data_IF_782485268232
#
_entry.id   IF_782485268232
#
_cell.length_a   1.000
_cell.length_b   1.000
_cell.length_c   1.000
_cell.angle_alpha   90.00
_cell.angle_beta   90.00
_cell.angle_gamma   90.00
#
_symmetry.space_group_name_H-M   'P 1'
#
loop_
_entity.id
_entity.type
_entity.pdbx_description
1 polymer ?
#
# COMPACT_ATOMS: atom_id res chain seq x y z
N UNK A 1 2.11 -16.41 -24.53
CA UNK A 1 1.46 -15.47 -25.23
C UNK A 1 1.46 -14.66 -24.05
N UNK A 2 1.88 -13.21 -24.24
CA UNK A 2 2.23 -11.99 -23.06
C UNK A 2 0.66 -12.20 -22.80
N UNK A 3 0.83 -11.59 -21.12
CA UNK A 3 -0.80 -10.66 -21.01
C UNK A 3 -0.42 -9.51 -20.49
N UNK A 4 -1.57 -9.20 -21.80
CA UNK A 4 -1.60 -7.21 -21.96
C UNK A 4 -2.05 -6.46 -20.65
N UNK A 5 -2.70 -7.13 -19.68
CA UNK A 5 -3.03 -6.44 -18.79
C UNK A 5 -1.74 -6.56 -17.67
N UNK A 6 -1.00 -7.34 -17.69
CA UNK A 6 -0.01 -7.33 -17.21
C UNK A 6 1.36 -6.22 -17.58
N UNK A 7 1.55 -6.37 -19.02
CA UNK A 7 2.35 -4.99 -19.30
C UNK A 7 1.71 -3.89 -18.97
N UNK A 8 0.37 -3.69 -19.08
CA UNK A 8 -0.27 -2.13 -19.03
C UNK A 8 -0.03 -1.95 -17.15
N UNK A 9 0.09 -3.27 -16.33
CA UNK A 9 0.15 -3.05 -14.72
C UNK A 9 1.71 -2.66 -14.65
N UNK A 10 2.48 -3.40 -15.28
CA UNK A 10 4.26 -2.48 -15.35
C UNK A 10 4.20 -1.55 -15.70
N UNK A 11 3.84 -0.37 -16.58
CA UNK A 11 4.33 0.64 -17.20
C UNK A 11 3.60 1.42 -16.22
N UNK A 12 2.23 1.12 -15.29
CA UNK A 12 1.15 2.18 -14.80
C UNK A 12 2.12 2.20 -13.38
N UNK A 13 3.15 1.18 -13.26
CA UNK A 13 4.01 0.92 -11.73
C UNK A 13 5.07 2.06 -12.18
N UNK A 14 5.64 1.86 -13.26
CA UNK A 14 7.23 2.28 -13.51
C UNK A 14 6.75 3.96 -13.82
N UNK A 15 5.51 4.10 -14.24
CA UNK A 15 5.21 5.77 -14.64
C UNK A 15 5.19 6.54 -13.56
N UNK A 16 4.40 5.59 -11.92
CA UNK A 16 4.02 5.96 -10.91
C UNK A 16 5.24 6.04 -10.15
N UNK A 17 6.41 5.46 -10.01
CA UNK A 17 7.68 5.34 -9.75
C UNK A 17 8.94 6.40 -10.63
N UNK A 18 8.47 6.93 -11.59
CA UNK A 18 9.06 8.10 -12.47
C UNK A 18 10.34 7.14 -12.77
N UNK A 19 10.26 6.04 -13.52
CA UNK A 19 11.57 5.00 -14.14
C UNK A 19 11.12 5.59 -15.45
N UNK A 20 12.05 5.31 -16.46
CA UNK A 20 12.43 5.38 -17.87
C UNK A 20 12.05 4.29 -17.98
N UNK A 21 11.16 4.20 -19.07
CA UNK A 21 9.86 3.11 -19.36
C UNK A 21 10.59 2.64 -20.88
N UNK A 22 11.16 0.94 -21.02
CA UNK A 22 11.65 1.06 -22.07
C UNK A 22 10.48 0.20 -23.12
N UNK A 23 10.13 0.65 -23.92
CA UNK A 23 9.31 0.18 -24.95
C UNK A 23 9.44 -1.36 -25.54
N UNK A 24 10.78 -1.74 -25.57
CA UNK A 24 10.71 -2.90 -25.90
C UNK A 24 10.67 -4.05 -24.92
N UNK A 25 9.67 -4.85 -24.49
CA UNK A 25 9.40 -6.33 -23.61
C UNK A 25 10.48 -6.96 -24.39
N UNK A 26 11.00 -7.51 -23.35
CA UNK A 26 12.08 -8.56 -23.76
C UNK A 26 11.98 -9.35 -22.56
N UNK A 27 12.15 -10.86 -22.64
CA UNK A 27 12.27 -11.77 -21.48
C UNK A 27 13.58 -12.89 -21.58
N UNK A 28 13.98 -13.02 -20.38
CA UNK A 28 14.92 -13.74 -20.05
C UNK A 28 14.39 -15.08 -19.04
N UNK A 29 15.68 -15.94 -19.42
CA UNK A 29 15.07 -17.41 -18.70
C UNK A 29 16.06 -17.15 -17.14
N UNK A 30 15.72 -17.42 -16.40
CA UNK A 30 16.80 -17.31 -15.06
C UNK A 30 16.71 -19.20 -14.93
N UNK A 31 17.65 -19.62 -14.77
CA UNK A 31 17.62 -21.07 -14.61
C UNK A 31 18.24 -21.52 -13.01
N UNK A 32 17.53 -22.34 -11.92
CA UNK A 32 17.82 -23.06 -11.10
C UNK A 32 17.14 -23.64 -11.07
N UNK A 33 17.52 -24.35 -9.80
CA UNK A 33 16.66 -25.97 -9.21
C UNK A 33 16.19 -25.70 -7.82
N UNK A 34 14.76 -25.76 -7.90
CA UNK A 34 14.48 -25.39 -6.90
C UNK A 34 12.69 -26.04 -6.36
N UNK A 35 12.13 -26.71 -5.30
CA UNK A 35 11.10 -27.39 -5.39
C UNK A 35 10.33 -26.84 -6.20
N UNK A 36 10.03 -25.28 -5.50
CA UNK A 36 9.13 -24.35 -6.53
C UNK A 36 8.99 -23.92 -7.41
N UNK A 37 10.01 -23.79 -8.39
CA UNK A 37 10.09 -23.84 -9.66
C UNK A 37 9.58 -25.43 -10.70
N UNK A 38 8.71 -25.49 -11.07
CA UNK A 38 7.55 -26.47 -12.49
C UNK A 38 9.05 -26.65 -13.06
N UNK A 39 9.23 -25.98 -13.82
CA UNK A 39 9.91 -25.99 -15.14
C UNK A 39 11.49 -26.22 -15.05
N UNK A 40 12.31 -25.90 -13.85
CA UNK A 40 13.16 -25.83 -13.50
C UNK A 40 13.84 -24.17 -14.32
N UNK A 41 13.42 -23.23 -14.76
CA UNK A 41 13.52 -21.78 -14.98
C UNK A 41 12.09 -20.98 -14.53
N UNK A 42 12.88 -19.86 -14.36
CA UNK A 42 11.77 -18.36 -14.20
C UNK A 42 11.95 -18.01 -15.50
N UNK A 43 11.02 -17.22 -15.87
CA UNK A 43 10.31 -16.31 -16.75
C UNK A 43 11.26 -15.09 -16.29
N UNK A 44 11.71 -14.13 -16.74
CA UNK A 44 11.80 -12.82 -16.11
C UNK A 44 12.57 -11.80 -16.73
N UNK A 45 13.17 -10.76 -16.64
CA UNK A 45 13.86 -9.31 -17.37
C UNK A 45 15.20 -9.52 -16.92
N UNK A 46 15.89 -9.85 -16.71
CA UNK A 46 17.55 -9.48 -16.40
C UNK A 46 18.33 -8.13 -17.19
N UNK A 47 17.86 -8.90 -18.63
CA UNK A 47 18.84 -7.64 -19.51
C UNK A 47 18.13 -6.49 -19.47
N UNK A 48 16.36 -6.32 -19.81
CA UNK A 48 15.92 -5.59 -20.41
C UNK A 48 14.42 -5.32 -20.06
N UNK A 49 14.96 -4.62 -18.15
CA UNK A 49 13.80 -4.70 -17.66
C UNK A 49 12.79 -3.45 -18.34
N UNK A 50 11.36 -3.38 -17.94
CA UNK A 50 10.54 -2.51 -18.69
C UNK A 50 10.48 -0.72 -17.72
N UNK A 51 11.61 -0.74 -17.08
CA UNK A 51 11.61 0.80 -16.46
C UNK A 51 12.99 0.66 -16.03
N UNK A 52 13.62 1.72 -15.86
CA UNK A 52 15.59 2.25 -14.99
C UNK A 52 15.07 3.59 -14.51
N UNK A 53 15.95 3.35 -13.51
CA UNK A 53 16.49 5.00 -12.93
C UNK A 53 15.10 5.70 -12.71
N UNK A 54 14.34 5.36 -11.55
CA UNK A 54 13.24 6.04 -11.33
C UNK A 54 13.55 6.45 -9.72
N UNK A 55 12.56 7.00 -8.96
CA UNK A 55 12.45 7.18 -6.98
C UNK A 55 10.87 7.25 -7.26
N UNK A 56 11.19 7.61 -5.90
CA UNK A 56 9.96 7.67 -4.71
C UNK A 56 10.23 8.43 -3.19
N UNK A 57 10.11 9.43 -3.28
CA UNK A 57 10.02 10.89 -2.22
C UNK A 57 8.72 9.95 -0.81
N UNK A 58 9.32 9.55 0.35
CA UNK A 58 9.18 9.55 1.76
C UNK A 58 9.16 10.08 2.57
N UNK A 59 8.24 10.14 3.42
CA UNK A 59 8.60 11.61 4.90
C UNK A 59 9.95 10.71 5.58
N UNK A 60 10.53 10.83 5.74
CA UNK A 60 11.91 9.78 6.95
C UNK A 60 11.19 10.71 8.46
N UNK A 61 11.90 9.71 9.07
CA UNK A 61 11.34 9.84 10.65
C UNK A 61 11.18 11.34 11.18
N UNK A 62 12.28 11.83 11.04
CA UNK A 62 12.48 13.77 11.23
C UNK A 62 11.59 14.51 10.52
N UNK A 63 9.97 13.71 9.57
CA UNK A 63 9.47 14.58 9.14
C UNK A 63 9.67 15.18 7.59
N UNK A 64 11.05 14.79 7.44
CA UNK A 64 11.67 15.65 6.07
C UNK A 64 11.30 14.27 4.99
N UNK A 65 11.12 15.15 3.78
CA UNK A 65 11.05 14.27 2.75
C UNK A 65 13.03 13.94 2.31
N UNK A 66 12.71 12.62 2.21
CA UNK A 66 14.12 12.04 1.80
C UNK A 66 13.32 11.49 0.02
N UNK A 67 14.09 11.02 -0.84
CA UNK A 67 14.17 10.12 -2.10
C UNK A 67 14.87 8.70 -1.86
N UNK A 68 14.13 8.19 -2.37
CA UNK A 68 14.06 6.60 -2.30
C UNK A 68 15.14 6.60 -4.38
N UNK A 69 15.91 6.13 -4.58
CA UNK A 69 15.92 5.93 -5.78
C UNK A 69 15.25 4.59 -6.25
N UNK A 70 15.25 4.41 -7.32
CA UNK A 70 14.94 2.88 -7.70
C UNK A 70 15.47 2.33 -9.02
N UNK A 71 15.91 0.85 -8.71
CA UNK A 71 17.43 0.79 -9.53
C UNK A 71 16.34 0.43 -11.26
N UNK A 72 14.76 -0.33 -11.09
CA UNK A 72 14.55 -0.80 -12.07
C UNK A 72 13.06 -1.77 -11.69
N UNK A 73 12.13 -1.99 -12.80
CA UNK A 73 11.16 -2.43 -12.24
C UNK A 73 11.15 -3.50 -13.49
N UNK A 74 10.88 -4.93 -13.41
CA UNK A 74 10.87 -5.88 -14.14
C UNK A 74 9.98 -7.14 -14.24
N UNK A 75 9.12 -7.34 -15.12
CA UNK A 75 8.42 -8.45 -15.35
C UNK A 75 8.98 -9.76 -14.77
N UNK A 76 8.31 -10.10 -14.37
CA UNK A 76 9.02 -12.23 -13.87
C UNK A 76 7.59 -12.98 -14.13
N UNK A 77 7.70 -14.45 -14.16
CA UNK A 77 6.58 -15.42 -13.04
C UNK A 77 6.67 -15.96 -11.89
N UNK A 78 5.37 -15.76 -11.13
CA UNK A 78 5.56 -16.37 -9.86
C UNK A 78 5.90 -17.93 -9.64
N UNK A 79 6.24 -18.13 -8.84
CA UNK A 79 6.39 -20.12 -8.23
C UNK A 79 5.35 -20.46 -7.79
N UNK A 80 5.15 -21.87 -7.32
CA UNK A 80 4.41 -22.42 -6.20
C UNK A 80 4.75 -21.87 -5.28
N UNK A 81 3.56 -21.97 -4.42
CA UNK A 81 3.43 -21.77 -2.51
C UNK A 81 4.29 -22.88 -2.29
N UNK A 82 5.16 -22.91 -1.31
CA UNK A 82 5.88 -23.99 -0.59
C UNK A 82 5.06 -24.07 0.48
N UNK A 83 4.73 -24.90 1.23
CA UNK A 83 4.39 -24.71 2.70
C UNK A 83 5.50 -26.59 2.96
N UNK A 84 6.53 -25.60 4.15
CA UNK A 84 7.33 -26.30 4.72
C UNK A 84 6.39 -27.24 6.46
N UNK A 85 6.82 -28.72 6.50
CA UNK A 85 6.52 -29.38 7.61
C UNK A 85 8.10 -29.95 8.36
N UNK A 86 7.85 -30.48 8.78
CA UNK A 86 8.85 -31.16 9.61
C UNK A 86 9.83 -32.56 8.96
N UNK A 87 8.85 -33.02 8.16
CA UNK A 87 9.01 -34.43 7.20
C UNK A 87 8.55 -34.17 5.99
N UNK A 88 7.68 -33.26 5.50
CA UNK A 88 7.62 -32.90 4.46
C UNK A 88 6.87 -31.72 3.81
N UNK A 89 7.35 -31.18 2.41
CA UNK A 89 6.79 -30.02 2.14
C UNK A 89 5.83 -30.36 1.53
N UNK A 90 4.39 -29.22 0.94
CA UNK A 90 3.62 -29.27 0.61
C UNK A 90 3.90 -28.29 -0.63
N UNK A 91 2.89 -28.36 -1.70
CA UNK A 91 3.19 -27.63 -3.47
C UNK A 91 2.12 -27.04 -3.61
N UNK A 92 1.81 -25.48 -3.79
CA UNK A 92 0.61 -25.75 -4.40
C UNK A 92 0.90 -24.89 -5.23
N UNK A 93 0.22 -25.14 -6.95
CA UNK A 93 0.67 -24.68 -8.28
C UNK A 93 -0.20 -23.46 -8.33
N UNK A 94 -1.69 -23.40 -7.74
CA UNK A 94 -2.44 -22.27 -8.12
C UNK A 94 -1.80 -21.06 -8.83
N UNK A 95 -0.87 -20.31 -8.16
CA UNK A 95 -0.18 -19.00 -8.67
C UNK A 95 1.25 -19.42 -9.49
N UNK A 96 1.47 -20.51 -9.89
CA UNK A 96 2.90 -20.81 -10.63
C UNK A 96 2.27 -20.35 -11.99
N UNK A 97 3.86 -19.35 -12.07
CA UNK A 97 3.13 -18.81 -13.81
C UNK A 97 1.99 -17.37 -13.74
N UNK A 98 2.01 -16.97 -12.59
CA UNK A 98 0.77 -15.81 -12.59
C UNK A 98 1.64 -14.45 -13.18
N UNK A 99 1.80 -13.57 -13.34
CA UNK A 99 2.44 -12.77 -13.89
C UNK A 99 3.27 -11.78 -12.02
N UNK A 100 3.72 -11.54 -12.26
CA UNK A 100 4.73 -10.72 -11.20
C UNK A 100 5.34 -9.72 -11.72
N UNK A 101 5.88 -8.26 -10.36
CA UNK A 101 6.43 -7.33 -11.01
C UNK A 101 7.25 -6.89 -10.13
N UNK A 102 8.79 -7.05 -10.13
CA UNK A 102 9.55 -6.51 -9.18
C UNK A 102 9.97 -5.47 -9.24
N UNK A 103 9.97 -4.81 -8.42
CA UNK A 103 10.78 -3.44 -7.79
C UNK A 103 11.92 -3.51 -7.47
N UNK A 104 12.92 -3.08 -7.93
CA UNK A 104 14.30 -2.70 -7.02
C UNK A 104 15.01 -1.50 -6.56
N UNK A 105 14.36 -1.26 -5.46
CA UNK A 105 15.30 -0.09 -4.56
C UNK A 105 17.12 -0.08 -4.36
N UNK A 106 17.13 1.20 -4.78
CA UNK A 106 18.87 1.69 -4.35
C UNK A 106 19.24 1.45 -2.80
N UNK A 107 20.26 1.51 -2.52
CA UNK A 107 20.19 1.40 -1.29
C UNK A 107 21.03 2.53 -0.57
N UNK A 108 19.57 3.75 -0.67
CA UNK A 108 19.09 4.72 -0.11
C UNK A 108 19.18 4.61 1.37
N UNK A 109 18.16 3.84 2.00
CA UNK A 109 16.76 3.66 3.40
C UNK A 109 18.30 3.45 4.26
N UNK A 110 18.17 3.75 5.45
CA UNK A 110 19.01 3.87 6.71
C UNK A 110 18.19 3.38 8.18
N UNK A 111 16.76 2.88 8.12
CA UNK A 111 16.47 2.46 9.16
C UNK A 111 14.97 2.32 8.82
N UNK A 112 14.67 1.08 9.75
CA UNK A 112 12.97 0.37 9.56
C UNK A 112 11.93 0.88 9.14
N UNK A 113 11.82 2.31 9.54
CA UNK A 113 11.02 3.49 9.48
C UNK A 113 10.94 3.40 8.05
N UNK A 114 12.27 4.23 7.57
CA UNK A 114 12.35 4.46 5.84
C UNK A 114 11.79 3.69 5.51
N UNK A 115 12.29 1.75 5.24
CA UNK A 115 11.93 1.17 4.74
C UNK A 115 10.33 0.65 5.01
N UNK A 116 9.66 0.49 5.85
CA UNK A 116 8.19 0.42 6.46
C UNK A 116 7.43 1.74 5.14
N UNK A 117 7.86 2.49 5.37
CA UNK A 117 7.10 4.03 4.92
C UNK A 117 7.40 3.64 2.92
N UNK A 118 8.72 3.47 2.66
CA UNK A 118 9.07 2.80 1.53
C UNK A 118 7.73 1.61 0.75
N UNK A 119 7.57 0.89 1.55
CA UNK A 119 7.01 -0.30 1.59
C UNK A 119 5.72 0.10 1.26
N UNK A 120 5.08 1.03 2.22
CA UNK A 120 3.72 1.51 2.30
C UNK A 120 3.37 2.05 1.50
N UNK A 121 4.00 2.89 0.72
CA UNK A 121 4.17 4.19 -0.40
C UNK A 121 3.92 3.43 -1.91
N UNK A 122 4.80 2.47 -2.30
CA UNK A 122 4.74 1.10 -2.74
C UNK A 122 3.20 0.70 -2.77
N UNK A 123 2.71 0.08 -1.83
CA UNK A 123 1.66 -0.80 -1.72
C UNK A 123 0.11 0.71 -2.12
N UNK A 124 0.19 1.83 -1.76
CA UNK A 124 -0.59 2.53 -1.94
C UNK A 124 -0.51 2.76 -3.50
N UNK A 125 0.40 2.77 -4.03
CA UNK A 125 0.46 2.89 -5.63
C UNK A 125 -0.43 1.82 -6.27
N UNK A 126 0.42 0.62 -6.06
CA UNK A 126 -0.36 -0.65 -6.37
C UNK A 126 -2.04 -1.17 -6.25
N UNK A 127 -1.84 -0.46 -5.36
CA UNK A 127 -3.72 -0.28 -4.79
C UNK A 127 -4.33 0.69 -5.50
N UNK A 128 -3.81 1.78 -5.72
CA UNK A 128 -4.55 3.09 -6.18
C UNK A 128 -5.01 2.92 -7.51
N UNK A 129 -3.73 2.60 -8.16
CA UNK A 129 -3.94 2.02 -9.88
C UNK A 129 -4.04 0.92 -10.00
N UNK A 130 -4.83 -0.10 -9.13
CA UNK A 130 -5.84 -1.02 -9.26
C UNK A 130 -4.44 -2.35 -9.90
N UNK A 131 -3.81 -2.04 -9.47
CA UNK A 131 -2.73 -3.41 -10.49
C UNK A 131 -2.57 -4.57 -8.87
N UNK A 132 -2.57 -4.11 -7.69
CA UNK A 132 -2.70 -5.73 -6.98
C UNK A 132 -3.93 -4.66 -5.74
N UNK A 133 -3.68 -5.82 -5.27
CA UNK A 133 -4.53 -5.39 -3.52
C UNK A 133 -3.72 -5.40 -2.57
N UNK A 134 -2.39 -4.94 -2.69
CA UNK A 134 -1.39 -4.96 -1.69
C UNK A 134 -1.77 -5.63 -0.50
N UNK A 135 -2.61 -6.88 -0.14
CA UNK A 135 -2.11 -7.77 0.90
C UNK A 135 -0.96 -7.95 0.87
N UNK A 136 -0.31 -7.89 1.91
CA UNK A 136 1.44 -8.45 2.36
C UNK A 136 0.93 -9.75 2.97
N UNK A 137 0.13 -10.04 3.72
CA UNK A 137 -0.56 -11.22 4.48
C UNK A 137 -1.32 -12.39 3.29
N UNK A 138 -1.68 -12.02 2.44
CA UNK A 138 -1.91 -12.82 1.27
C UNK A 138 -0.84 -13.16 0.64
N UNK A 139 -0.16 -12.35 0.34
CA UNK A 139 0.91 -12.36 -0.60
C UNK A 139 0.88 -12.06 -1.91
N UNK A 140 0.38 -11.35 -1.86
CA UNK A 140 -0.37 -10.40 -3.08
C UNK A 140 0.88 -9.09 -3.38
N UNK A 141 1.90 -8.37 -2.16
CA UNK A 141 2.59 -7.97 -1.72
C UNK A 141 3.93 -8.72 -1.06
N UNK A 142 4.66 -8.55 -1.39
CA UNK A 142 5.88 -9.61 -0.79
C UNK A 142 7.27 -8.40 -0.60
N UNK A 143 7.89 -8.50 0.46
CA UNK A 143 9.10 -7.77 0.60
C UNK A 143 10.56 -8.54 1.44
N UNK A 144 11.19 -8.99 0.37
CA UNK A 144 12.94 -9.02 0.80
C UNK A 144 13.35 -7.80 1.05
N UNK A 145 14.22 -8.08 1.97
CA UNK A 145 15.29 -6.64 2.90
C UNK A 145 16.69 -7.48 2.66
N UNK A 146 17.44 -6.58 2.08
CA UNK A 146 18.72 -6.45 2.25
C UNK A 146 19.36 -5.57 2.80
N UNK A 147 19.97 -5.63 3.98
CA UNK A 147 20.75 -4.84 4.98
C UNK A 147 22.18 -5.73 5.22
N UNK A 148 23.09 -4.39 5.44
CA UNK A 148 24.32 -4.21 6.12
C UNK A 148 24.81 -2.87 6.32
N UNK A 149 25.85 -3.00 7.55
CA UNK A 149 26.21 -1.95 7.97
C UNK A 149 27.54 -1.55 7.77
N UNK A 150 28.08 -0.53 7.58
CA UNK A 150 29.39 -0.12 7.24
C UNK A 150 29.61 0.94 7.99
N UNK A 151 30.99 1.65 8.68
CA UNK A 151 31.27 2.55 9.43
C UNK A 151 30.62 4.24 9.11
N UNK A 152 30.49 5.15 9.69
CA UNK A 152 29.91 6.09 9.64
C UNK A 152 31.33 6.92 8.73
N UNK A 153 30.62 7.56 7.49
CA UNK A 153 31.64 8.11 6.06
C UNK A 153 32.33 6.95 5.30
N UNK A 154 31.83 5.64 5.85
CA UNK A 154 32.89 5.13 4.37
C UNK A 154 31.52 4.61 3.39
N UNK A 155 32.13 4.74 2.39
CA UNK A 155 31.11 4.36 0.87
C UNK A 155 31.27 2.98 0.43
N UNK A 156 32.01 1.99 1.47
CA UNK A 156 32.17 0.57 1.59
C UNK A 156 30.58 0.09 1.58
N UNK A 157 30.45 -0.91 1.42
CA UNK A 157 28.94 -1.84 1.74
C UNK A 157 29.59 -2.22 2.65
N UNK A 158 29.12 -3.41 4.23
CA UNK A 158 29.10 -4.18 4.52
C UNK A 158 29.27 -5.39 4.16
N UNK A 159 28.45 -6.45 5.17
CA UNK A 159 27.81 -7.90 4.53
C UNK A 159 26.45 -7.75 4.40
N UNK A 160 26.18 -8.11 3.16
CA UNK A 160 24.80 -8.11 3.00
C UNK A 160 24.16 -9.37 3.76
N UNK A 161 22.85 -9.12 4.88
CA UNK A 161 22.06 -9.89 5.21
C UNK A 161 20.69 -10.00 4.40
N UNK A 162 20.01 -11.14 4.07
CA UNK A 162 18.93 -11.14 3.64
C UNK A 162 17.65 -11.30 4.27
N UNK A 163 16.74 -10.70 4.61
CA UNK A 163 15.58 -10.95 5.71
C UNK A 163 14.48 -11.23 4.82
N UNK A 164 13.61 -12.21 5.11
CA UNK A 164 12.93 -12.60 4.79
C UNK A 164 11.59 -12.99 5.49
N UNK A 165 10.06 -13.48 4.99
CA UNK A 165 9.06 -13.08 6.37
C UNK A 165 8.34 -12.01 6.84
N UNK A 166 8.29 -11.17 5.86
CA UNK A 166 7.92 -9.80 6.12
C UNK A 166 6.73 -9.53 5.61
N UNK A 167 5.46 -9.74 6.67
CA UNK A 167 4.25 -10.09 6.73
C UNK A 167 3.46 -8.81 6.42
N UNK A 168 4.12 -8.24 7.25
CA UNK A 168 3.37 -6.62 7.50
C UNK A 168 4.40 -5.53 7.57
N UNK A 169 3.95 -4.51 7.14
CA UNK A 169 4.67 -3.07 7.25
C UNK A 169 5.70 -2.83 8.86
N UNK A 170 5.06 -3.17 9.85
CA UNK A 170 5.40 -3.48 11.24
C UNK A 170 6.47 -3.92 11.09
N UNK A 171 6.17 -5.41 10.59
CA UNK A 171 7.96 -6.41 10.53
C UNK A 171 8.24 -5.78 9.72
N UNK A 172 8.41 -5.25 8.85
CA UNK A 172 9.59 -4.63 8.00
C UNK A 172 10.60 -3.79 8.82
N UNK A 173 9.75 -2.78 9.39
CA UNK A 173 10.37 -1.61 11.02
C UNK A 173 11.50 -2.83 12.05
N UNK A 174 10.25 -3.92 12.45
CA UNK A 174 10.97 -4.36 13.88
C UNK A 174 11.76 -5.22 12.95
N UNK A 175 12.05 -5.94 12.19
CA UNK A 175 12.85 -7.13 11.68
C UNK A 175 14.54 -6.22 11.33
N UNK A 176 13.90 -5.08 11.22
CA UNK A 176 14.98 -4.27 10.58
C UNK A 176 15.53 -3.81 11.89
N UNK A 177 15.47 -3.30 12.61
CA UNK A 177 15.74 -2.28 13.79
C UNK A 177 16.28 -3.64 14.95
N UNK A 178 15.72 -5.18 14.73
CA UNK A 178 16.48 -5.93 15.25
C UNK A 178 17.44 -6.30 14.86
N UNK A 179 17.48 -6.40 13.21
CA UNK A 179 18.48 -6.79 12.52
C UNK A 179 19.77 -5.89 12.49
N UNK A 180 20.12 -4.40 12.44
CA UNK A 180 20.87 -3.53 12.46
C UNK A 180 21.40 -3.69 14.28
N UNK A 181 20.18 -3.82 14.86
CA UNK A 181 21.09 -4.16 16.42
C UNK A 181 22.09 -5.20 17.14
N UNK A 182 21.72 -6.57 16.10
CA UNK A 182 22.10 -7.19 15.75
C UNK A 182 23.87 -7.71 15.08
N UNK A 183 24.04 -6.93 14.26
CA UNK A 183 24.98 -6.43 13.07
C UNK A 183 25.49 -5.68 13.97
N UNK A 184 25.06 -4.91 14.51
CA UNK A 184 25.80 -3.95 15.45
C UNK A 184 26.80 -4.20 16.72
N UNK A 185 26.08 -4.75 17.38
CA UNK A 185 26.60 -6.07 18.38
C UNK A 185 28.30 -7.17 18.00
N UNK A 186 27.53 -7.62 16.97
CA UNK A 186 28.73 -8.21 15.96
C UNK A 186 29.91 -7.46 15.96
N UNK A 187 29.96 -6.29 15.29
CA UNK A 187 31.06 -5.58 14.66
C UNK A 187 31.57 -4.93 15.91
N UNK A 188 30.88 -4.44 17.02
CA UNK A 188 31.62 -4.12 17.93
C UNK A 188 32.40 -4.82 18.69
N UNK A 189 31.92 -6.79 18.30
CA UNK A 189 32.46 -7.72 19.06
C UNK A 189 34.08 -8.47 18.61
N UNK A 190 33.88 -7.53 17.75
CA UNK A 190 35.25 -7.76 16.18
C UNK A 190 34.88 -9.57 15.81
N UNK A 191 33.32 -9.54 15.66
CA UNK A 191 32.67 -11.14 15.25
C UNK A 191 32.24 -10.68 13.71
N UNK A 192 32.83 -10.94 12.88
CA UNK A 192 32.01 -10.62 11.20
C UNK A 192 30.99 -11.08 10.80
N UNK A 193 30.41 -10.37 10.65
CA UNK A 193 28.92 -10.45 9.93
C UNK A 193 28.77 -11.68 8.81
N UNK A 194 28.46 -12.57 9.27
CA UNK A 194 27.60 -13.43 7.50
C UNK A 194 26.93 -13.50 6.83
N UNK A 195 27.09 -13.86 5.52
CA UNK A 195 26.23 -13.47 4.57
C UNK A 195 25.17 -14.23 4.47
N UNK A 196 24.33 -14.63 5.04
CA UNK A 196 23.23 -15.58 5.34
C UNK A 196 21.99 -14.65 5.21
N UNK A 197 21.06 -15.77 4.60
CA UNK A 197 18.94 -15.42 4.40
C UNK A 197 18.64 -15.82 6.37
N UNK A 198 17.87 -14.57 6.61
CA UNK A 198 17.28 -14.88 8.07
C UNK A 198 16.14 -14.48 8.02
N UNK A 199 14.99 -15.46 8.40
CA UNK A 199 13.30 -14.87 8.45
C UNK A 199 13.05 -14.29 9.91
N UNK A 200 12.87 -13.23 9.84
CA UNK A 200 11.54 -12.66 10.77
C UNK A 200 10.65 -13.90 11.72
N UNK A 201 10.98 -13.50 12.70
CA UNK A 201 10.00 -14.51 13.74
C UNK A 201 9.37 -13.18 14.45
N UNK A 202 7.80 -13.30 14.25
CA UNK A 202 7.02 -12.34 14.86
C UNK A 202 6.67 -12.60 16.33
N UNK A 203 7.10 -14.15 16.50
CA UNK A 203 6.41 -14.54 18.28
C UNK A 203 7.58 -13.87 19.29
N UNK A 204 8.77 -14.46 18.96
CA UNK A 204 10.06 -13.65 19.56
C UNK A 204 10.78 -12.37 19.11
N UNK A 205 10.04 -11.84 17.77
CA UNK A 205 10.53 -10.02 17.48
C UNK A 205 12.09 -10.09 16.93
N UNK A 206 12.23 -11.20 16.23
CA UNK A 206 14.26 -11.51 16.51
C UNK A 206 14.02 -12.05 14.63
N UNK A 207 15.40 -11.81 14.23
CA UNK A 207 15.80 -12.66 12.88
C UNK A 207 16.23 -14.06 13.27
N UNK A 208 16.03 -14.73 12.27
CA UNK A 208 16.41 -16.14 12.98
C UNK A 208 16.81 -16.81 11.94
N UNK A 209 18.34 -17.30 11.50
CA UNK A 209 18.90 -17.94 10.17
C UNK A 209 17.98 -19.35 10.05
N UNK A 210 18.32 -18.95 8.32
CA UNK A 210 17.50 -20.00 7.86
C UNK A 210 18.91 -21.03 7.05
N UNK A 211 19.53 -19.65 6.52
CA UNK A 211 20.86 -20.81 5.83
C UNK A 211 21.56 -19.69 6.18
N UNK A 212 23.06 -20.01 5.61
CA UNK A 212 24.38 -19.51 5.69
C UNK A 212 25.01 -19.41 3.53
N UNK A 213 24.95 -18.38 3.17
CA UNK A 213 25.34 -18.27 1.77
C UNK A 213 26.76 -18.51 1.45
N UNK A 214 27.21 -19.86 1.07
CA UNK A 214 27.91 -20.20 0.70
C UNK A 214 28.70 -19.29 -0.80
N UNK A 215 28.30 -19.54 -1.64
CA UNK A 215 28.85 -19.01 -2.76
C UNK A 215 27.08 -18.00 -3.32
N UNK A 216 27.76 -17.35 -4.49
CA UNK A 216 26.71 -16.64 -5.62
C UNK A 216 26.23 -17.78 -6.42
N UNK A 217 24.90 -17.71 -6.35
CA UNK A 217 24.86 -18.98 -7.42
C UNK A 217 24.17 -17.89 -9.26
N UNK A 218 24.84 -18.80 -9.78
CA UNK A 218 24.96 -18.14 -11.18
C UNK A 218 23.54 -18.56 -12.12
N UNK A 219 22.72 -17.85 -12.43
CA UNK A 219 21.75 -18.35 -12.80
C UNK A 219 21.75 -18.04 -14.66
N UNK A 220 22.65 -18.31 -15.03
CA UNK A 220 23.00 -18.85 -16.32
C UNK A 220 22.02 -18.06 -17.03
N UNK A 221 21.81 -16.98 -17.38
CA UNK A 221 20.69 -16.29 -17.85
C UNK A 221 20.70 -16.16 -19.23
N UNK A 222 19.85 -16.39 -20.16
CA UNK A 222 19.94 -16.23 -21.27
C UNK A 222 18.73 -15.95 -21.96
N UNK A 223 18.07 -15.22 -23.15
CA UNK A 223 16.56 -14.80 -23.88
C UNK A 223 15.91 -16.21 -23.83
N UNK A 224 14.88 -15.63 -23.79
CA UNK A 224 13.56 -16.50 -23.57
C UNK A 224 13.27 -17.16 -24.98
N UNK A 225 13.07 -18.28 -25.75
CA UNK A 225 13.38 -18.08 -27.07
C UNK A 225 11.98 -18.02 -27.20
N UNK A 226 10.67 -18.56 -26.96
CA UNK A 226 9.59 -18.91 -27.06
C UNK A 226 8.84 -17.70 -27.25
N UNK A 227 8.96 -16.32 -26.45
CA UNK A 227 8.09 -15.27 -26.73
C UNK A 227 9.38 -14.02 -27.12
N UNK A 228 9.12 -14.07 -28.72
CA UNK A 228 9.48 -12.59 -29.55
C UNK A 228 9.27 -11.23 -28.81
N UNK A 229 10.77 -10.65 -28.77
CA UNK A 229 10.70 -9.07 -28.21
C UNK A 229 9.43 -8.13 -28.86
N UNK A 230 8.81 -8.00 -27.98
CA UNK A 230 7.50 -6.56 -28.05
C UNK A 230 7.76 -5.75 -28.34
N UNK A 231 7.97 -4.89 -29.28
CA UNK A 231 7.78 -3.33 -29.44
C UNK A 231 6.41 -2.64 -29.24
N UNK A 232 6.40 -1.94 -28.10
CA UNK A 232 5.21 -1.01 -27.58
C UNK A 232 4.87 0.05 -28.49
N UNK A 233 3.73 0.51 -29.01
CA UNK A 233 4.06 1.88 -29.35
C UNK A 233 4.22 2.98 -28.55
N UNK A 234 4.21 4.07 -28.73
CA UNK A 234 4.28 4.94 -28.15
C UNK A 234 2.65 5.66 -27.88
N UNK A 235 1.54 5.66 -28.60
CA UNK A 235 0.73 5.43 -28.31
C UNK A 235 -0.21 4.77 -27.44
N UNK A 236 0.53 3.04 -27.13
CA UNK A 236 0.16 1.89 -26.17
C UNK A 236 0.56 2.35 -24.77
N UNK A 237 2.05 3.06 -24.99
CA UNK A 237 2.63 3.43 -23.34
C UNK A 237 1.77 4.57 -23.30
N UNK A 238 1.39 5.68 -23.68
CA UNK A 238 0.74 7.02 -23.32
C UNK A 238 -0.71 6.50 -22.96
N UNK A 239 -1.50 5.53 -23.27
CA UNK A 239 -2.83 5.53 -23.15
C UNK A 239 -2.89 4.46 -21.64
N UNK A 240 -1.59 3.55 -21.69
CA UNK A 240 -1.64 2.78 -20.27
C UNK A 240 -1.07 3.98 -18.98
N UNK A 241 -0.69 5.10 -19.41
CA UNK A 241 -0.59 5.92 -18.15
C UNK A 241 -1.68 6.88 -17.91
N UNK A 242 -2.20 7.28 -19.06
CA UNK A 242 -3.57 8.33 -19.21
C UNK A 242 -5.00 7.73 -18.42
N UNK A 243 -5.12 6.48 -19.11
CA UNK A 243 -6.09 5.28 -18.40
C UNK A 243 -5.56 5.08 -17.13
N UNK A 244 -4.34 5.24 -16.28
CA UNK A 244 -3.87 4.75 -15.14
C UNK A 244 -5.20 5.88 -13.75
N UNK A 245 -5.84 5.46 -12.88
CA UNK A 245 -6.77 5.68 -12.04
C UNK A 245 -5.87 6.59 -11.17
N UNK A 246 -6.57 7.63 -10.52
CA UNK A 246 -5.55 8.78 -9.73
C UNK A 246 -5.33 8.38 -8.76
N UNK A 247 -4.36 8.09 -8.54
CA UNK A 247 -3.27 7.28 -7.24
C UNK A 247 -3.46 8.21 -6.13
N UNK A 248 -2.78 7.29 -4.81
CA UNK A 248 -2.82 8.43 -3.58
C UNK A 248 -2.90 9.74 -3.32
N UNK A 249 -1.32 10.05 -3.90
CA UNK A 249 -0.89 10.98 -3.46
C UNK A 249 -1.91 12.04 -4.07
N UNK A 250 -2.11 11.96 -5.45
CA UNK A 250 -3.19 12.75 -5.82
C UNK A 250 -4.09 12.89 -5.50
N UNK A 251 -5.40 11.83 -4.94
CA UNK A 251 -6.13 11.95 -3.88
C UNK A 251 -6.16 12.44 -2.50
N UNK A 252 -4.80 12.42 -2.03
CA UNK A 252 -4.75 13.21 -0.72
C UNK A 252 -4.46 14.49 -1.14
N UNK A 253 -3.77 14.62 -1.73
CA UNK A 253 -3.45 16.66 -1.88
C UNK A 253 -5.08 16.71 -1.73
N UNK A 254 -5.57 16.80 -2.91
CA UNK A 254 -7.69 16.74 -3.45
C UNK A 254 -8.06 16.66 -2.12
N UNK A 255 -7.78 16.14 -0.95
CA UNK A 255 -8.19 15.83 0.33
C UNK A 255 -8.08 16.78 0.97
N UNK A 256 -7.35 17.20 0.92
CA UNK A 256 -6.74 18.53 1.63
C UNK A 256 -7.16 19.59 1.47
N UNK A 257 -7.26 20.06 0.06
CA UNK A 257 -7.75 21.41 -0.45
C UNK A 257 -9.40 21.21 -0.35
N UNK A 258 -10.49 19.99 0.27
CA UNK A 258 -11.43 19.73 0.78
C UNK A 258 -11.35 20.33 2.12
N UNK A 259 -10.53 20.76 2.70
CA UNK A 259 -10.00 21.10 4.28
C UNK A 259 -10.23 19.65 4.81
N UNK A 260 -9.67 18.65 4.78
CA UNK A 260 -9.37 17.89 5.48
C UNK A 260 -7.94 17.70 6.20
N UNK A 261 -7.56 17.23 7.55
CA UNK A 261 -6.35 16.96 7.91
C UNK A 261 -5.72 15.63 6.83
N UNK A 262 -4.40 15.98 7.27
CA UNK A 262 -3.14 15.07 6.75
C UNK A 262 -3.64 13.92 7.03
N UNK A 263 -4.28 13.69 8.42
CA UNK A 263 -4.53 12.61 9.42
C UNK A 263 -5.84 11.84 8.79
N UNK A 264 -7.29 13.09 8.97
CA UNK A 264 -8.07 12.08 8.29
C UNK A 264 -8.04 11.77 6.44
N UNK A 265 -7.54 12.30 6.21
CA UNK A 265 -7.16 11.95 4.30
C UNK A 265 -6.68 10.50 4.94
N UNK A 266 -5.65 10.06 5.15
CA UNK A 266 -4.92 8.87 5.59
C UNK A 266 -5.62 7.90 6.28
N UNK A 267 -6.45 8.36 6.69
CA UNK A 267 -7.67 7.41 7.27
C UNK A 267 -8.64 6.91 6.47
N UNK A 268 -8.99 7.89 5.57
CA UNK A 268 -10.31 7.24 4.71
C UNK A 268 -8.93 6.95 3.44
N UNK A 269 -8.14 7.13 2.75
CA UNK A 269 -7.36 6.47 1.74
C UNK A 269 -6.55 5.56 2.43
N UNK A 270 -6.49 4.81 3.53
CA UNK A 270 -5.92 3.62 4.22
C UNK A 270 -7.24 2.49 3.65
N UNK A 271 -8.22 2.86 3.13
CA UNK A 271 -8.99 1.90 3.02
C UNK A 271 -9.54 2.08 1.21
N UNK A 272 -9.48 1.44 0.07
CA UNK A 272 -9.75 1.92 -0.99
C UNK A 272 -11.63 2.04 -1.52
N UNK A 273 -12.47 1.06 -0.81
CA UNK A 273 -13.89 1.16 -0.44
C UNK A 273 -14.42 2.34 0.08
N UNK A 274 -13.61 2.55 1.25
CA UNK A 274 -13.73 3.86 2.10
C UNK A 274 -13.76 5.27 1.28
N UNK A 275 -12.37 5.27 0.53
CA UNK A 275 -12.34 6.03 -0.19
C UNK A 275 -13.40 6.36 -1.64
N UNK A 276 -13.61 5.08 -1.98
CA UNK A 276 -14.80 5.37 -3.28
C UNK A 276 -16.12 5.80 -2.54
N UNK A 277 -16.41 5.69 -1.08
CA UNK A 277 -17.66 5.65 -0.59
C UNK A 277 -17.44 6.97 -0.41
N UNK A 278 -16.98 7.96 0.12
CA UNK A 278 -16.61 9.27 0.47
C UNK A 278 -16.70 10.21 -0.85
N UNK A 279 -15.62 9.71 -1.73
CA UNK A 279 -16.12 10.48 -2.68
C UNK A 279 -17.31 10.62 -3.49
N UNK A 280 -18.37 9.46 -3.78
CA UNK A 280 -19.44 9.39 -3.59
C UNK A 280 -20.40 9.89 -2.96
N UNK A 281 -20.15 10.49 -1.58
CA UNK A 281 -21.30 10.93 -0.33
C UNK A 281 -20.91 12.22 -1.10
N UNK A 282 -20.05 12.88 -1.13
CA UNK A 282 -19.47 14.38 -1.56
C UNK A 282 -19.61 15.04 -3.00
N UNK A 283 -19.93 13.77 -3.60
CA UNK A 283 -19.98 14.26 -5.11
C UNK A 283 -21.04 15.67 -5.62
N UNK A 284 -22.05 15.33 -4.62
CA UNK A 284 -22.76 16.27 -4.85
C UNK A 284 -22.79 17.75 -4.40
N UNK A 285 -21.98 17.95 -3.16
CA UNK A 285 -21.89 19.05 -2.57
C UNK A 285 -20.42 19.11 -1.72
N UNK A 286 -19.16 19.91 -2.08
CA UNK A 286 -18.33 19.32 -1.50
C UNK A 286 -17.33 20.14 -0.30
N UNK A 287 -18.90 21.09 -0.22
CA UNK A 287 -18.73 21.95 0.72
C UNK A 287 -18.91 20.78 2.82
N UNK A 288 -19.76 19.82 2.06
CA UNK A 288 -19.67 18.86 3.04
C UNK A 288 -18.95 17.63 3.26
N UNK A 289 -18.11 18.17 2.58
CA UNK A 289 -16.78 16.47 2.76
C UNK A 289 -16.22 16.49 3.87
N UNK A 290 -16.24 17.58 4.63
CA UNK A 290 -15.24 17.33 6.21
C UNK A 290 -16.40 16.85 7.09
N UNK A 291 -17.70 17.60 6.92
CA UNK A 291 -18.62 16.64 7.89
C UNK A 291 -18.99 15.29 7.38
N UNK A 292 -18.89 14.65 6.54
CA UNK A 292 -18.87 13.21 5.56
C UNK A 292 -17.58 12.39 6.13
N UNK A 293 -16.17 13.20 6.08
CA UNK A 293 -15.25 12.39 6.23
C UNK A 293 -15.17 12.60 8.12
N UNK A 294 -15.47 13.09 8.91
CA UNK A 294 -15.75 13.40 10.43
C UNK A 294 -16.85 12.02 10.78
N UNK A 295 -18.04 11.83 9.98
CA UNK A 295 -19.01 9.99 10.41
C UNK A 295 -18.03 9.18 9.64
N UNK A 296 -17.36 9.36 8.59
CA UNK A 296 -16.80 7.82 8.11
C UNK A 296 -15.97 7.37 9.06
N UNK A 297 -15.14 8.26 9.73
CA UNK A 297 -13.73 8.55 10.45
C UNK A 297 -14.19 7.77 12.34
N UNK A 298 -15.25 8.44 12.79
CA UNK A 298 -15.81 8.20 13.55
C UNK A 298 -17.11 7.07 14.12
N UNK A 299 -18.06 7.49 13.30
CA UNK A 299 -19.13 6.89 13.33
C UNK A 299 -19.25 5.48 12.41
N UNK A 300 -19.21 5.70 10.97
CA UNK A 300 -18.62 4.38 10.30
C UNK A 300 -17.92 3.53 10.54
N UNK A 301 -16.85 4.11 10.81
CA UNK A 301 -15.65 3.00 11.79
C UNK A 301 -16.09 2.10 12.71
N UNK A 302 -16.87 2.86 13.52
CA UNK A 302 -17.32 2.22 14.87
C UNK A 302 -18.27 1.80 14.88
N UNK A 303 -19.37 1.48 13.80
CA UNK A 303 -20.21 0.50 13.67
C UNK A 303 -19.85 -0.28 12.87
N UNK A 304 -18.82 -0.46 11.72
CA UNK A 304 -17.43 -1.39 11.17
C UNK A 304 -17.25 -2.45 12.05
N UNK A 305 -16.09 -1.72 12.84
CA UNK A 305 -15.64 -2.54 13.97
C UNK A 305 -16.60 -2.60 15.62
N UNK A 306 -17.41 -2.83 15.72
CA UNK A 306 -18.51 -3.15 16.64
C UNK A 306 -18.78 -4.37 15.82
N UNK A 307 -18.83 -4.51 14.29
CA UNK A 307 -20.04 -6.40 13.50
C UNK A 307 -19.25 -6.12 12.82
N UNK A 308 -18.20 -6.36 12.68
CA UNK A 308 -17.17 -6.57 12.09
C UNK A 308 -16.95 -7.52 10.29
N UNK A 309 -17.96 -5.46 9.80
CA UNK A 309 -17.85 -5.96 8.45
C UNK A 309 -17.01 -4.75 7.84
N UNK A 310 -16.96 -5.05 6.24
CA UNK A 310 -16.36 -4.52 5.51
C UNK A 310 -17.23 -2.73 5.01
N UNK A 311 -15.95 -2.11 4.81
CA UNK A 311 -16.79 -0.94 3.81
C UNK A 311 -17.70 -1.37 2.79
N UNK A 312 -17.87 -2.65 1.83
CA UNK A 312 -18.65 -3.21 1.01
C UNK A 312 -20.38 -3.75 1.46
N UNK A 313 -20.18 -4.09 2.80
CA UNK A 313 -20.97 -4.71 3.33
C UNK A 313 -21.72 -3.41 4.74
N UNK A 314 -21.19 -2.26 4.49
CA UNK A 314 -21.65 -1.46 5.69
C UNK A 314 -23.58 -0.89 4.67
N UNK A 315 -24.05 -0.83 5.68
CA UNK A 315 -25.36 -0.84 5.45
C UNK A 315 -26.09 0.39 4.84
N UNK A 316 -25.48 1.42 5.14
CA UNK A 316 -25.85 2.79 4.70
C UNK A 316 -25.38 3.42 3.77
N UNK A 317 -26.56 3.81 2.56
CA UNK A 317 -26.40 4.52 1.12
C UNK A 317 -25.25 5.71 1.22
N UNK A 318 -24.25 6.14 0.32
CA UNK A 318 -23.58 7.47 0.29
C UNK A 318 -24.13 8.74 0.54
N UNK A 319 -25.25 8.71 -0.69
CA UNK A 319 -26.24 9.67 -0.65
C UNK A 319 -27.25 9.87 0.70
N UNK A 320 -27.17 8.92 1.85
CA UNK A 320 -27.85 9.19 3.04
C UNK A 320 -27.16 9.58 3.55
N UNK A 321 -26.24 9.38 3.86
CA UNK A 321 -24.79 9.87 4.60
C UNK A 321 -24.40 11.16 4.17
N UNK A 322 -24.68 11.66 3.03
CA UNK A 322 -24.53 13.02 2.22
C UNK A 322 -25.87 14.05 3.19
N UNK A 323 -26.96 13.27 3.13
CA UNK A 323 -28.10 14.01 3.42
C UNK A 323 -27.92 13.92 5.03
N UNK A 324 -27.64 13.52 5.82
CA UNK A 324 -27.62 13.24 7.18
C UNK A 324 -25.93 14.32 7.20
N UNK A 325 -25.27 14.23 6.70
CA UNK A 325 -23.91 15.59 6.44
C UNK A 325 -24.68 16.85 6.07
N UNK A 326 -25.33 17.04 5.69
CA UNK A 326 -26.38 18.56 5.19
C UNK A 326 -26.85 18.83 6.35
N UNK A 327 -27.79 18.26 6.57
CA UNK A 327 -28.66 18.49 7.62
C UNK A 327 -27.67 19.17 8.75
N UNK A 328 -26.23 18.37 9.57
CA UNK A 328 -26.05 19.37 10.08
C UNK A 328 -24.96 20.81 9.51
N UNK A 329 -24.75 20.94 8.80
CA UNK A 329 -24.41 21.97 8.21
C UNK A 329 -25.56 22.92 7.76
N UNK A 330 -26.90 22.85 7.68
CA UNK A 330 -28.37 23.19 7.84
C UNK A 330 -28.25 23.81 9.45
N UNK A 331 -27.97 23.68 10.40
CA UNK A 331 -27.82 23.63 11.50
C UNK A 331 -28.28 22.66 12.71
N UNK A 332 -28.27 21.55 12.17
CA UNK A 332 -28.73 20.37 13.46
C UNK A 332 -27.52 20.09 14.34
N UNK A 333 -27.92 19.46 15.40
CA UNK A 333 -26.21 19.79 16.10
C UNK A 333 -26.23 18.01 15.56
N UNK A 334 -24.67 18.00 16.04
CA UNK A 334 -23.99 16.88 15.28
C UNK A 334 -24.66 15.07 16.55
N UNK A 335 -24.66 15.68 17.48
CA UNK A 335 -26.17 14.83 18.16
C UNK A 335 -27.28 14.31 17.39
N UNK A 336 -27.63 14.96 17.12
CA UNK A 336 -29.25 14.97 16.48
C UNK A 336 -28.84 14.16 15.31
N UNK A 337 -27.77 14.37 14.38
CA UNK A 337 -27.48 13.81 13.11
C UNK A 337 -26.72 12.52 13.91
N UNK A 338 -26.07 11.96 14.60
CA UNK A 338 -25.98 10.49 15.30
C UNK A 338 -27.28 10.19 14.93
N UNK A 339 -28.14 10.44 16.35
CA UNK A 339 -29.41 9.79 16.01
C UNK A 339 -29.89 9.18 15.27
N UNK A 340 -29.97 10.24 13.81
CA UNK A 340 -30.46 9.62 12.57
C UNK A 340 -29.68 9.42 11.94
N UNK A 341 -28.72 9.06 12.38
CA UNK A 341 -27.48 8.47 11.27
C UNK A 341 -27.76 6.69 11.85
N UNK A 342 -28.29 6.46 13.48
CA UNK A 342 -28.62 5.43 13.91
C UNK A 342 -29.87 4.19 13.33
N UNK A 343 -31.08 5.72 13.54
CA UNK A 343 -32.43 5.33 13.62
C UNK A 343 -32.21 4.68 11.55
N UNK A 344 -31.60 5.15 11.30
CA UNK A 344 -31.65 4.60 9.41
C UNK A 344 -30.94 3.37 9.57
N UNK A 345 -29.87 3.11 10.29
CA UNK A 345 -29.22 1.79 10.21
C UNK A 345 -30.32 0.83 10.53
N UNK A 346 -31.05 1.25 12.09
CA UNK A 346 -31.73 0.27 12.62
C UNK A 346 -32.96 -0.20 12.11
N UNK A 347 -33.80 1.13 11.03
CA UNK A 347 -34.92 1.23 10.59
C UNK A 347 -35.34 1.07 9.28
N UNK A 348 -34.17 1.67 8.34
CA UNK A 348 -34.06 2.15 7.12
C UNK A 348 -34.47 3.15 6.52
N UNK A 349 -34.62 3.73 5.62
CA UNK A 349 -35.69 4.71 4.71
C UNK A 349 -34.02 5.68 4.45
N UNK A 350 -34.77 7.26 4.65
CA UNK A 350 -33.84 8.32 4.59
C UNK A 350 -33.44 9.37 5.48
N UNK A 351 -32.70 9.79 5.71
CA UNK A 351 -32.14 10.91 6.89
C UNK A 351 -33.46 11.68 7.21
N UNK A 352 -34.63 11.99 6.43
CA UNK A 352 -35.82 12.81 6.58
C UNK A 352 -36.85 12.35 7.13
N UNK A 353 -36.96 10.80 6.67
CA UNK A 353 -37.49 9.67 7.04
C UNK A 353 -37.83 9.44 8.81
N UNK A 354 -36.11 9.44 8.98
CA UNK A 354 -35.14 9.00 10.34
C UNK A 354 -35.71 10.40 11.02
N UNK A 355 -35.57 11.46 10.62
CA UNK A 355 -35.90 13.05 11.29
C UNK A 355 -37.31 12.60 12.10
N UNK A 356 -38.40 12.97 11.24
CA UNK A 356 -39.78 12.46 11.02
C UNK A 356 -39.73 11.46 12.23
N UNK A 357 -39.38 10.75 12.32
CA UNK A 357 -39.67 9.37 13.00
C UNK A 357 -39.49 9.58 14.43
N UNK A 358 -37.82 10.15 14.63
CA UNK A 358 -37.52 10.75 15.83
C UNK A 358 -38.12 11.81 16.38
N UNK A 359 -38.48 12.87 15.91
CA UNK A 359 -39.20 13.97 15.89
C UNK A 359 -38.08 15.16 15.94
N UNK A 360 -36.96 14.94 15.47
CA UNK A 360 -35.67 16.03 15.79
C UNK A 360 -36.51 17.21 14.70
N UNK A 361 -36.18 18.03 15.64
CA UNK A 361 -36.77 19.79 15.32
C UNK A 361 -35.21 20.15 15.36
N UNK A 362 -34.46 20.98 14.16
CA UNK A 362 -33.99 22.26 14.45
C UNK A 362 -34.19 23.12 15.61
N UNK A 363 -32.71 23.26 16.65
CA UNK A 363 -32.99 23.78 17.64
C UNK A 363 -32.74 25.65 16.86
N UNK A 364 -33.83 26.11 17.66
CA UNK A 364 -33.93 27.94 17.34
C UNK A 364 -32.43 28.50 17.73
N UNK A 365 -32.09 28.93 16.74
CA UNK A 365 -31.03 29.77 17.38
C UNK A 365 -31.36 31.06 18.13
N UNK A 366 -30.28 30.68 19.52
CA UNK A 366 -30.91 31.64 20.54
C UNK A 366 -29.89 32.80 20.12
N UNK A 367 -30.02 33.62 19.17
CA UNK A 367 -29.38 34.78 18.63
C UNK A 367 -30.14 35.79 19.51
N UNK A 368 -31.65 35.42 19.47
CA UNK A 368 -32.80 36.58 19.98
C UNK A 368 -33.07 36.83 21.50
N UNK A 369 -32.59 36.18 22.17
CA UNK A 369 -32.41 36.16 23.64
C UNK A 369 -30.93 36.76 24.01
N UNK A 370 -29.90 36.17 23.17
CA UNK A 370 -28.22 37.17 23.38
C UNK A 370 -28.72 38.97 23.30
N UNK A 371 -29.24 38.74 22.41
CA UNK A 371 -29.93 40.71 21.87
C UNK A 371 -30.32 41.22 22.50
N UNK A 372 -31.53 40.78 23.71
CA UNK A 372 -32.55 40.73 24.50
C UNK A 372 -31.64 41.19 25.75
N UNK A 373 -30.87 40.29 26.42
CA UNK A 373 -30.07 40.69 27.29
C UNK A 373 -28.99 41.92 27.35
N UNK A 374 -28.23 42.05 26.05
CA UNK A 374 -27.56 42.87 25.33
C UNK A 374 -27.78 44.16 25.76
N UNK A 375 -29.74 44.51 25.45
CA UNK A 375 -30.24 45.93 25.57
C UNK A 375 -30.50 46.32 26.97
N UNK A 376 -30.91 45.20 28.25
CA UNK A 376 -30.96 45.67 29.18
C UNK A 376 -30.02 45.60 30.04
N UNK A 377 -29.02 46.39 29.86
CA UNK A 377 -27.70 46.27 30.53
C UNK A 377 -27.05 47.65 29.71
#
# INVERSE_FOLDING_TARGET
IENKQAVITAIRVANALHLTIDPLVRFDLKNYFYSDLLKGFQITQQFNPDGKEGYLDIKGKDGQIKRIHIERIHMEEDTCKQLHFADYSLLDYNRAGVPLVEIVSCPDMRNGTEAMRYVEAIRNIVVYSLTSDGKMEEGSLRCDVNVSLRPYGSTEFGTKVELKNLNSLKNIEQALDYEIARQSACLLSGTPVQQETRRFDEASGRTVLMRVKTDAVDYKYFPEPNIAPIQLSEEFVQNAIATCPELYEAKKARYLELGLSETDADIILSDIDMAAYFEKAFAKNGKIAKTIANFLIVEVNGYRNKNGVSMKEFPLPEDTLADIASLQEDGYTHKQCIQIFNDVIENGGSAEEARLRLKIEKQASDDGLVLGFVNEV
#
